data_IF_000506374379
#
_entry.id   IF_000506374379
#
_cell.length_a   1.000
_cell.length_b   1.000
_cell.length_c   1.000
_cell.angle_alpha   90.00
_cell.angle_beta   90.00
_cell.angle_gamma   90.00
#
_symmetry.space_group_name_H-M   'P 1'
#
loop_
_entity.id
_entity.type
_entity.pdbx_description
1 polymer ?
#
# COMPACT_ATOMS: atom_id res chain seq x y z
N UNK A 1 -16.50 12.29 -11.29
CA UNK A 1 -15.94 11.43 -11.32
C UNK A 1 -15.39 10.89 -12.74
N UNK A 2 -14.31 11.51 -13.55
CA UNK A 2 -14.08 10.65 -14.79
C UNK A 2 -13.15 9.62 -14.43
N UNK A 3 -13.41 8.27 -14.39
CA UNK A 3 -12.34 7.33 -14.83
C UNK A 3 -12.11 7.28 -16.10
N UNK A 4 -10.68 7.17 -16.58
CA UNK A 4 -9.86 7.28 -17.83
C UNK A 4 -10.18 5.53 -18.13
N UNK A 5 -10.80 5.83 -19.51
CA UNK A 5 -11.40 4.34 -20.16
C UNK A 5 -10.11 2.99 -20.68
N UNK A 6 -10.79 1.95 -20.14
CA UNK A 6 -11.55 1.42 -20.59
C UNK A 6 -11.53 -0.26 -20.31
N UNK A 7 -12.12 -0.63 -19.23
CA UNK A 7 -12.57 -1.85 -18.97
C UNK A 7 -13.37 -1.67 -17.71
N UNK A 8 -14.86 -1.57 -17.81
CA UNK A 8 -15.66 -1.49 -17.02
C UNK A 8 -16.05 -2.90 -15.95
N UNK A 9 -14.94 -3.07 -15.50
CA UNK A 9 -14.95 -3.81 -14.03
C UNK A 9 -16.48 -2.95 -13.44
N UNK A 10 -17.51 -3.92 -13.29
CA UNK A 10 -18.77 -3.24 -12.70
C UNK A 10 -18.08 -3.22 -11.03
N UNK A 11 -17.86 -1.68 -10.37
CA UNK A 11 -16.63 -2.08 -8.84
C UNK A 11 -17.58 -2.80 -8.11
N UNK A 12 -17.15 -3.38 -6.92
CA UNK A 12 -18.03 -4.02 -5.75
C UNK A 12 -18.60 -3.30 -5.02
N UNK A 13 -20.11 -3.27 -4.72
CA UNK A 13 -20.60 -2.09 -4.54
C UNK A 13 -20.22 -2.48 -2.88
N UNK A 14 -20.84 -1.27 -1.87
CA UNK A 14 -20.24 -1.28 -1.00
C UNK A 14 -20.35 -2.10 0.19
N UNK A 15 -21.06 -3.11 -0.09
CA UNK A 15 -21.69 -4.58 0.70
C UNK A 15 -21.03 -5.27 0.70
N UNK A 16 -20.30 -5.73 -0.85
CA UNK A 16 -19.56 -6.81 -1.21
C UNK A 16 -18.20 -5.92 -0.99
N UNK A 17 -17.95 -4.64 -0.68
CA UNK A 17 -16.69 -4.44 -0.52
C UNK A 17 -16.61 -4.58 0.91
N UNK A 18 -17.18 -4.26 1.70
CA UNK A 18 -17.13 -4.59 3.15
C UNK A 18 -16.76 -5.99 3.39
N UNK A 19 -17.97 -6.97 2.85
CA UNK A 19 -17.63 -8.63 3.02
C UNK A 19 -16.37 -8.85 2.55
N UNK A 20 -16.06 -8.11 1.24
CA UNK A 20 -14.31 -8.35 1.01
C UNK A 20 -13.62 -7.96 1.56
N UNK A 21 -13.28 -7.20 2.51
CA UNK A 21 -12.44 -6.55 3.41
C UNK A 21 -12.81 -6.97 4.60
N UNK A 22 -13.67 -8.09 4.68
CA UNK A 22 -13.98 -8.82 6.36
C UNK A 22 -14.57 -7.39 7.10
N UNK A 23 -15.03 -6.90 6.85
CA UNK A 23 -15.49 -5.20 7.67
C UNK A 23 -17.21 -5.90 7.80
N UNK A 24 -17.77 -5.97 8.91
CA UNK A 24 -19.45 -6.03 9.33
C UNK A 24 -20.28 -5.22 8.65
N UNK A 25 -20.98 -6.02 8.18
CA UNK A 25 -22.04 -4.97 7.55
C UNK A 25 -22.81 -4.14 8.17
N UNK A 26 -23.12 -4.23 9.47
CA UNK A 26 -23.76 -3.51 10.60
C UNK A 26 -22.85 -2.83 11.45
N UNK A 27 -21.61 -2.72 11.19
CA UNK A 27 -20.55 -1.69 11.64
C UNK A 27 -20.90 -0.48 11.63
N UNK A 28 -21.45 0.28 12.72
CA UNK A 28 -21.65 1.84 12.81
C UNK A 28 -20.32 2.27 12.62
N UNK A 29 -19.05 2.09 12.95
CA UNK A 29 -17.46 2.38 12.77
C UNK A 29 -16.87 1.55 12.08
N UNK A 30 -17.11 1.80 10.90
CA UNK A 30 -16.43 0.50 9.69
C UNK A 30 -14.78 0.78 10.03
N UNK A 31 -13.61 -0.03 10.24
CA UNK A 31 -12.39 -0.36 10.06
C UNK A 31 -12.05 -1.86 9.40
N UNK A 32 -11.17 -1.54 9.14
CA UNK A 32 -10.23 -3.13 9.32
C UNK A 32 -9.57 -3.74 10.32
N UNK A 33 -10.52 -4.99 10.36
CA UNK A 33 -10.41 -5.75 11.49
C UNK A 33 -8.64 -5.90 11.69
N UNK A 34 -8.02 -5.68 12.76
CA UNK A 34 -6.62 -6.25 13.34
C UNK A 34 -5.76 -4.47 12.93
N UNK A 35 -6.24 -3.94 12.54
CA UNK A 35 -5.09 -2.57 12.16
C UNK A 35 -5.46 -1.86 13.92
N UNK A 36 -4.42 -0.73 14.07
CA UNK A 36 -4.82 -0.31 15.37
C UNK A 36 -5.23 1.41 15.18
N UNK A 37 -5.69 1.61 13.90
CA UNK A 37 -6.23 2.87 13.93
C UNK A 37 -7.55 3.33 14.92
N UNK A 38 -6.48 4.59 15.57
CA UNK A 38 -6.79 4.90 16.97
C UNK A 38 -7.94 5.85 17.30
N UNK A 39 -8.51 6.46 15.99
CA UNK A 39 -9.16 7.70 15.81
C UNK A 39 -9.98 7.66 14.12
N UNK A 40 -10.07 6.86 13.39
CA UNK A 40 -10.39 7.11 12.39
C UNK A 40 -11.49 6.34 11.56
N UNK A 41 -12.66 6.54 11.36
CA UNK A 41 -13.40 5.30 10.60
C UNK A 41 -13.30 5.20 9.58
N UNK A 42 -13.35 4.38 8.47
CA UNK A 42 -13.85 4.37 7.27
C UNK A 42 -15.51 4.77 6.03
N UNK A 43 -15.04 5.93 5.61
CA UNK A 43 -16.12 6.13 5.00
C UNK A 43 -16.15 5.48 3.16
N UNK A 44 -17.45 5.02 3.26
CA UNK A 44 -17.72 4.57 2.12
C UNK A 44 -17.00 4.69 0.90
N UNK A 45 -16.58 5.70 0.21
CA UNK A 45 -15.82 5.41 -0.88
C UNK A 45 -14.43 5.21 -0.50
N UNK A 46 -13.87 5.39 0.94
CA UNK A 46 -12.64 4.89 1.20
C UNK A 46 -12.99 3.60 1.31
N UNK A 47 -14.18 2.90 2.00
CA UNK A 47 -14.43 0.95 1.85
C UNK A 47 -14.17 0.31 0.25
N UNK A 48 -14.60 1.12 -0.70
CA UNK A 48 -14.97 0.92 -1.84
C UNK A 48 -13.14 1.16 -2.83
N UNK A 49 -12.61 2.16 -2.29
CA UNK A 49 -11.72 2.38 -2.74
C UNK A 49 -10.43 1.45 -2.27
N UNK A 50 -9.94 1.18 -1.43
CA UNK A 50 -9.85 -0.30 -0.50
C UNK A 50 -10.11 -1.21 -1.34
N UNK A 51 -11.06 -1.81 -1.28
CA UNK A 51 -11.57 -3.02 -2.10
C UNK A 51 -10.87 -3.29 -3.48
N UNK A 52 -11.19 -2.04 -4.16
CA UNK A 52 -10.70 -2.03 -5.65
C UNK A 52 -9.12 -2.37 -5.66
N UNK A 53 -8.18 -1.58 -4.88
CA UNK A 53 -6.89 -1.52 -4.85
C UNK A 53 -6.30 -2.66 -4.34
N UNK A 54 -6.92 -3.58 -3.43
CA UNK A 54 -6.95 -4.87 -3.22
C UNK A 54 -7.06 -5.87 -4.25
N UNK A 55 -7.83 -5.61 -4.58
CA UNK A 55 -8.40 -6.07 -5.72
C UNK A 55 -7.61 -6.07 -7.28
N UNK A 56 -7.33 -4.98 -7.37
CA UNK A 56 -6.27 -4.95 -8.93
C UNK A 56 -4.73 -5.29 -8.26
N UNK A 57 -4.37 -4.41 -7.36
CA UNK A 57 -2.99 -5.36 -6.61
C UNK A 57 -2.83 -6.71 -6.44
N UNK A 58 -3.82 -7.56 -5.73
CA UNK A 58 -3.96 -9.21 -5.65
C UNK A 58 -3.71 -9.87 -7.79
N UNK A 59 -3.82 -8.63 -8.15
CA UNK A 59 -3.99 -9.24 -9.97
C UNK A 59 -2.81 -9.08 -10.47
N UNK A 60 -1.86 -8.62 -9.45
CA UNK A 60 -0.40 -8.57 -10.15
C UNK A 60 -0.17 -7.24 -10.95
N UNK A 61 -1.49 -6.85 -11.11
CA UNK A 61 -1.34 -5.22 -11.89
C UNK A 61 -1.55 -4.31 -10.97
N UNK A 62 -0.40 -3.05 -11.34
CA UNK A 62 -0.60 -1.86 -10.39
C UNK A 62 -1.18 -1.68 -10.17
N UNK A 63 -1.63 -0.26 -9.31
CA UNK A 63 -2.75 0.52 -8.72
C UNK A 63 -2.41 1.80 -9.03
N UNK A 64 -3.30 2.85 -8.95
CA UNK A 64 -3.12 4.42 -9.19
C UNK A 64 -4.14 4.42 -8.13
N UNK A 65 -3.97 4.89 -7.01
CA UNK A 65 -5.02 5.86 -6.27
C UNK A 65 -5.67 7.03 -6.84
N UNK A 66 -5.77 7.46 -7.86
CA UNK A 66 -6.29 8.94 -8.26
C UNK A 66 -7.30 10.02 -7.75
N UNK A 67 -7.69 9.20 -6.53
CA UNK A 67 -8.88 10.47 -5.59
C UNK A 67 -8.59 12.16 -5.45
N UNK A 68 -9.62 12.50 -5.42
CA UNK A 68 -9.28 14.02 -4.83
C UNK A 68 -8.20 13.97 -4.11
N UNK A 69 -7.84 15.40 -3.87
CA UNK A 69 -7.07 15.54 -2.46
C UNK A 69 -7.81 15.50 -1.45
N UNK A 70 -7.31 15.27 -0.31
CA UNK A 70 -8.03 14.99 1.62
C UNK A 70 -8.86 13.81 1.30
N UNK A 71 -9.19 13.24 0.52
CA UNK A 71 -10.34 11.38 1.03
C UNK A 71 -9.07 10.94 1.57
N UNK A 72 -8.44 11.08 2.07
CA UNK A 72 -7.19 9.91 3.05
C UNK A 72 -6.84 8.90 1.81
N UNK A 73 -5.77 9.15 1.36
CA UNK A 73 -5.52 7.88 0.47
C UNK A 73 -4.16 6.88 0.62
N UNK A 74 -3.40 8.18 1.86
CA UNK A 74 -2.32 7.61 2.31
C UNK A 74 -3.34 6.56 3.32
N UNK A 75 -4.42 6.77 4.09
CA UNK A 75 -5.05 5.45 5.27
C UNK A 75 -5.67 4.38 4.04
N UNK A 76 -5.92 5.02 2.63
CA UNK A 76 -6.28 3.67 1.51
C UNK A 76 -5.28 2.70 1.49
N UNK A 77 -4.09 3.62 1.03
CA UNK A 77 -3.08 2.49 0.89
C UNK A 77 -2.41 2.00 1.59
N UNK A 78 -2.35 2.60 3.00
CA UNK A 78 -1.81 1.84 4.33
C UNK A 78 -2.97 0.35 4.38
N UNK A 79 -4.04 0.75 4.52
CA UNK A 79 -5.56 -0.17 4.75
C UNK A 79 -5.17 -1.50 3.46
N UNK A 80 -4.89 -0.98 2.06
CA UNK A 80 -4.88 -1.90 1.26
C UNK A 80 -3.42 -2.93 1.57
N UNK A 81 -2.35 -2.13 1.88
CA UNK A 81 -0.76 -3.39 2.17
C UNK A 81 -1.14 -3.83 3.49
N UNK A 82 -2.05 -3.38 4.56
CA UNK A 82 -2.60 -4.79 5.61
C UNK A 82 -3.10 -5.65 5.30
N UNK A 83 -4.25 -5.49 4.42
CA UNK A 83 -5.19 -6.36 3.91
C UNK A 83 -4.51 -7.24 3.09
N UNK A 84 -3.93 -7.05 2.39
CA UNK A 84 -2.55 -7.87 0.92
C UNK A 84 -1.83 -8.68 2.06
N UNK A 85 -0.88 -7.72 2.93
CA UNK A 85 0.17 -8.65 3.81
C UNK A 85 -0.90 -9.94 4.53
N UNK A 86 -2.16 -9.68 5.49
CA UNK A 86 -2.84 -10.51 5.58
C UNK A 86 -3.13 -11.92 4.73
N UNK A 87 -3.73 -11.23 3.72
CA UNK A 87 -4.00 -12.44 2.60
C UNK A 87 -2.44 -13.53 2.24
N UNK A 88 -1.29 -12.76 2.04
CA UNK A 88 0.01 -13.58 1.60
C UNK A 88 0.15 -14.10 3.05
N UNK A 89 0.59 -13.92 4.23
CA UNK A 89 0.36 -14.31 5.42
C UNK A 89 -0.26 -16.21 4.95
N UNK A 90 -1.65 -15.89 5.12
CA UNK A 90 -1.96 -17.05 4.62
C UNK A 90 -2.04 -18.05 3.51
N UNK A 91 -2.18 -17.68 2.74
CA UNK A 91 -1.40 -18.14 1.75
C UNK A 91 -0.44 -18.57 1.32
N UNK A 92 -0.49 -20.20 1.32
CA UNK A 92 0.89 -21.16 1.04
C UNK A 92 1.69 -20.63 0.04
N UNK A 93 0.65 -20.53 -1.15
CA UNK A 93 1.51 -20.32 -2.95
C UNK A 93 1.54 -18.62 -3.16
N UNK A 94 1.53 -18.11 -1.92
CA UNK A 94 1.54 -16.46 -2.18
C UNK A 94 3.80 -16.04 -2.12
N UNK A 95 3.94 -15.56 -2.84
CA UNK A 95 5.07 -14.99 -3.28
C UNK A 95 5.24 -13.37 -1.81
N UNK A 96 5.85 -14.34 -0.85
CA UNK A 96 5.91 -13.33 0.63
C UNK A 96 7.19 -12.27 0.52
N UNK A 97 6.70 -11.17 0.12
CA UNK A 97 7.50 -10.23 -0.40
C UNK A 97 7.41 -8.43 0.26
N UNK A 98 8.34 -7.85 0.24
CA UNK A 98 7.70 -6.66 1.13
C UNK A 98 7.35 -6.09 -0.05
N UNK A 99 6.44 -4.67 0.37
CA UNK A 99 5.83 -4.17 -0.51
C UNK A 99 6.61 -2.67 -0.51
N UNK A 100 7.04 -2.22 -1.75
CA UNK A 100 7.39 -0.85 -2.10
C UNK A 100 6.20 0.34 -2.35
N UNK A 101 6.61 1.24 -1.64
CA UNK A 101 5.78 2.99 -1.67
C UNK A 101 7.05 3.95 -2.30
N UNK A 102 6.12 4.31 -3.53
CA UNK A 102 7.51 5.40 -4.01
C UNK A 102 6.21 6.76 -3.74
N UNK A 103 6.41 7.54 -3.11
CA UNK A 103 5.53 8.66 -3.08
C UNK A 103 6.29 10.36 -3.43
N UNK A 104 5.48 11.17 -3.54
CA UNK A 104 6.35 12.81 -3.89
C UNK A 104 6.89 12.77 -2.19
N UNK A 105 7.81 14.27 -2.41
CA UNK A 105 9.07 13.98 -1.61
C UNK A 105 7.97 14.57 -0.45
N UNK A 106 7.51 15.53 -0.76
CA UNK A 106 6.57 16.79 -0.04
C UNK A 106 5.58 15.78 0.38
N UNK A 107 4.91 14.77 0.54
CA UNK A 107 3.89 13.76 1.38
C UNK A 107 4.94 12.53 2.17
N UNK A 108 6.27 12.38 2.06
CA UNK A 108 7.23 11.28 2.87
C UNK A 108 6.90 11.36 4.11
N UNK A 109 6.92 12.37 4.76
CA UNK A 109 6.39 12.25 6.57
C UNK A 109 5.62 12.25 6.96
N UNK A 110 3.98 12.34 5.90
CA UNK A 110 2.75 11.88 6.26
C UNK A 110 2.45 11.06 6.13
N UNK A 111 3.64 10.00 4.82
CA UNK A 111 3.18 8.89 4.72
C UNK A 111 3.94 7.76 5.70
N UNK A 112 4.91 8.22 6.12
CA UNK A 112 5.92 7.55 7.51
C UNK A 112 4.73 7.90 8.51
N UNK A 113 4.38 8.71 8.47
CA UNK A 113 3.83 8.67 10.45
C UNK A 113 2.69 8.21 10.13
N UNK A 114 1.81 8.86 9.30
CA UNK A 114 0.39 7.62 8.95
C UNK A 114 0.27 5.98 8.95
N UNK A 115 1.29 5.52 8.19
CA UNK A 115 1.97 3.95 8.14
C UNK A 115 2.09 3.85 9.37
N UNK A 116 2.81 4.64 10.33
CA UNK A 116 3.35 4.07 11.60
C UNK A 116 2.15 4.41 12.82
N UNK A 117 1.16 4.74 12.47
CA UNK A 117 -0.55 5.27 13.16
C UNK A 117 -1.20 3.99 12.96
N UNK A 118 -1.24 3.65 11.54
CA UNK A 118 -2.48 2.47 10.86
C UNK A 118 -2.10 1.33 11.63
N UNK A 119 -0.63 1.24 10.77
CA UNK A 119 -0.54 -1.16 10.81
C UNK A 119 -0.13 -1.25 12.38
N UNK A 120 -0.40 -1.97 12.72
CA UNK A 120 0.26 -3.03 13.96
C UNK A 120 1.65 -2.78 14.21
N UNK A 121 1.69 -2.88 15.28
CA UNK A 121 3.54 -2.51 16.10
C UNK A 121 4.76 -3.45 14.80
N UNK A 122 4.19 -4.49 14.73
CA UNK A 122 5.07 -5.69 14.14
C UNK A 122 4.82 -5.82 12.24
N UNK A 123 4.54 -4.48 11.98
CA UNK A 123 5.07 -3.96 10.26
C UNK A 123 5.51 -2.86 10.64
N UNK A 124 7.06 -3.50 9.85
CA UNK A 124 8.15 -2.68 9.97
C UNK A 124 8.31 -1.70 8.66
N UNK A 125 8.50 -0.42 8.79
CA UNK A 125 8.87 0.30 7.57
C UNK A 125 10.05 1.07 7.52
N UNK A 126 10.61 0.66 6.33
CA UNK A 126 12.12 0.81 6.07
C UNK A 126 11.87 1.74 5.22
N UNK A 127 13.01 2.78 5.82
CA UNK A 127 12.95 4.31 4.64
C UNK A 127 14.11 3.93 3.65
N UNK A 128 13.54 4.56 2.65
CA UNK A 128 15.17 4.20 1.10
C UNK A 128 14.99 5.26 0.59
N UNK A 129 16.29 6.25 1.16
CA UNK A 129 16.39 7.16 0.98
C UNK A 129 18.02 7.27 0.62
N UNK A 130 18.58 8.74 0.21
CA UNK A 130 19.84 8.57 -0.18
C UNK A 130 21.25 8.40 0.45
N UNK A 131 20.55 7.78 1.89
CA UNK A 131 21.39 7.63 2.93
C UNK A 131 22.58 6.51 3.08
N UNK A 132 23.60 6.67 3.38
CA UNK A 132 24.61 5.56 3.85
C UNK A 132 23.69 3.89 4.78
N UNK A 133 22.68 4.38 4.73
CA UNK A 133 21.47 3.24 5.32
C UNK A 133 21.09 2.51 4.48
N UNK A 134 20.65 3.15 3.42
CA UNK A 134 19.88 2.56 2.32
C UNK A 134 20.80 1.70 1.10
N UNK A 135 22.23 1.74 1.03
CA UNK A 135 23.08 1.12 1.05
C UNK A 135 23.69 -0.38 2.16
N UNK A 136 22.87 0.19 3.26
CA UNK A 136 23.05 -1.68 4.01
C UNK A 136 21.72 -2.38 3.84
N UNK A 137 20.29 -1.32 3.71
CA UNK A 137 19.10 -1.96 3.08
C UNK A 137 19.62 -2.91 1.77
N UNK A 138 20.32 -2.57 0.29
CA UNK A 138 20.51 -2.93 -0.64
C UNK A 138 20.98 -4.36 -0.63
N UNK A 139 21.88 -4.24 0.83
CA UNK A 139 23.00 -5.65 0.94
C UNK A 139 22.23 -6.34 1.56
N UNK A 140 21.36 -6.29 2.20
CA UNK A 140 20.52 -7.10 3.46
C UNK A 140 19.32 -7.73 2.73
N UNK A 141 19.96 -9.31 2.49
CA UNK A 141 19.12 -10.30 1.94
C UNK A 141 18.09 -10.84 2.56
N UNK A 142 17.89 -10.16 4.28
CA UNK A 142 17.07 -11.11 4.45
C UNK A 142 15.49 -9.45 4.47
N UNK A 143 15.91 -8.62 3.98
CA UNK A 143 14.34 -7.74 3.21
C UNK A 143 13.82 -8.59 2.58
N UNK A 144 14.56 -9.33 1.56
CA UNK A 144 14.14 -10.33 0.43
C UNK A 144 14.35 -11.50 0.65
N UNK A 145 13.86 -11.97 2.42
CA UNK A 145 13.56 -13.16 2.37
C UNK A 145 12.21 -13.21 1.91
N UNK A 146 11.66 -15.12 1.87
CA UNK A 146 10.05 -15.07 1.00
C UNK A 146 9.79 -16.21 2.74
N UNK A 147 9.61 -14.76 3.71
CA UNK A 147 8.86 -15.13 5.35
C UNK A 147 7.79 -14.08 5.46
N UNK A 148 7.41 -14.59 6.66
CA UNK A 148 6.14 -13.38 7.26
C UNK A 148 6.45 -12.49 7.29
N UNK A 149 8.12 -11.58 7.85
CA UNK A 149 8.50 -10.62 8.31
C UNK A 149 8.49 -10.21 7.07
N UNK A 150 8.83 -10.31 5.34
CA UNK A 150 9.34 -9.89 4.05
C UNK A 150 7.60 -9.27 3.91
N UNK A 151 6.61 -10.07 4.39
CA UNK A 151 5.46 -9.44 3.90
C UNK A 151 4.85 -8.77 4.74
N UNK A 152 4.84 -8.44 6.05
CA UNK A 152 4.92 -7.32 6.98
C UNK A 152 5.71 -6.21 7.25
N UNK A 153 6.87 -5.77 5.34
CA UNK A 153 7.37 -5.05 5.58
C UNK A 153 7.57 -3.61 4.56
N UNK A 154 7.21 -3.03 4.89
CA UNK A 154 6.81 -1.76 3.70
C UNK A 154 8.23 -1.30 3.96
N UNK A 155 9.34 -0.89 2.23
CA UNK A 155 9.77 0.05 1.76
C UNK A 155 9.30 1.53 1.21
N UNK A 156 9.86 2.87 2.14
CA UNK A 156 9.19 3.59 1.41
C UNK A 156 10.55 4.97 0.95
N UNK A 157 10.00 5.55 -0.23
CA UNK A 157 10.67 5.95 -0.65
C UNK A 157 10.35 7.21 -1.72
N UNK A 158 10.95 8.01 -2.19
CA UNK A 158 11.11 8.84 -3.12
C UNK A 158 11.04 8.77 -4.94
N UNK A 159 10.49 9.65 -5.60
CA UNK A 159 10.43 9.06 -7.07
C UNK A 159 12.27 9.99 -7.56
N UNK A 160 12.59 11.22 -6.91
CA UNK A 160 14.27 11.63 -6.73
C UNK A 160 15.14 10.30 -5.92
N UNK A 161 14.80 9.93 -5.28
CA UNK A 161 15.56 8.81 -4.76
C UNK A 161 15.65 7.47 -5.93
N UNK A 162 15.04 6.98 -5.98
CA UNK A 162 14.79 5.86 -7.10
C UNK A 162 15.35 6.40 -7.98
N UNK A 163 14.79 7.39 -9.07
CA UNK A 163 15.75 7.80 -10.13
C UNK A 163 17.45 7.92 -10.00
N UNK A 164 17.60 8.65 -9.13
CA UNK A 164 19.34 8.57 -8.92
C UNK A 164 20.21 7.14 -8.69
N UNK A 165 19.22 6.34 -7.72
CA UNK A 165 19.73 5.22 -7.49
C UNK A 165 19.91 4.02 -8.57
N UNK A 166 18.78 4.03 -9.13
CA UNK A 166 18.27 2.75 -9.73
C UNK A 166 18.40 3.58 -11.88
N UNK A 167 18.35 5.07 -12.04
CA UNK A 167 18.14 5.43 -13.33
C UNK A 167 16.79 5.24 -13.86
N UNK A 168 16.71 5.09 -15.18
CA UNK A 168 15.85 5.18 -15.55
C UNK A 168 15.34 3.48 -16.38
N UNK A 169 16.24 2.96 -15.70
CA UNK A 169 16.23 1.28 -15.72
C UNK A 169 15.14 0.60 -14.94
N UNK A 170 14.19 0.52 -15.49
CA UNK A 170 13.16 -0.24 -14.83
C UNK A 170 13.11 -0.78 -13.62
N UNK A 171 12.24 -0.57 -12.03
CA UNK A 171 12.21 -0.77 -11.14
C UNK A 171 11.85 -2.36 -10.88
N UNK A 172 11.53 -3.23 -11.89
CA UNK A 172 11.78 -4.29 -11.71
C UNK A 172 12.77 -5.50 -11.21
N UNK A 173 13.98 -4.83 -10.85
CA UNK A 173 15.15 -5.39 -10.23
C UNK A 173 14.93 -5.37 -8.95
N UNK A 174 14.25 -4.66 -8.46
CA UNK A 174 13.86 -4.22 -7.15
C UNK A 174 12.27 -4.67 -6.69
N UNK A 175 11.66 -4.50 -7.88
CA UNK A 175 10.06 -4.35 -7.88
C UNK A 175 9.49 -6.06 -8.18
N UNK A 176 10.29 -7.38 -8.72
CA UNK A 176 9.59 -8.07 -7.35
C UNK A 176 8.29 -8.11 -6.58
N UNK A 177 8.68 -6.84 -5.32
CA UNK A 177 8.07 -6.40 -4.86
C UNK A 177 6.21 -5.69 -4.91
N UNK A 178 5.58 -5.81 -5.19
CA UNK A 178 4.14 -5.61 -5.00
C UNK A 178 4.27 -3.87 -5.11
N UNK A 179 3.85 -3.04 -5.95
CA UNK A 179 3.34 -1.95 -5.99
C UNK A 179 4.20 -0.21 -6.05
N UNK A 180 3.53 1.06 -6.36
CA UNK A 180 4.07 1.74 -6.22
C UNK A 180 2.35 3.10 -6.34
N UNK A 181 2.96 3.93 -5.50
CA UNK A 181 0.83 4.66 -5.46
C UNK A 181 1.39 6.01 -5.58
N UNK A 182 1.32 6.81 -6.45
CA UNK A 182 1.96 8.00 -6.36
C UNK A 182 0.35 8.76 -6.01
N UNK A 183 0.46 9.76 -5.09
CA UNK A 183 -0.86 10.77 -4.96
C UNK A 183 -0.16 12.48 -4.49
N UNK A 184 0.61 12.99 -5.37
CA UNK A 184 0.75 14.41 -5.26
C UNK A 184 0.17 15.03 -6.47
N UNK A 185 -0.80 15.93 -6.34
CA UNK A 185 -1.69 16.42 -7.25
C UNK A 185 -0.54 17.07 -8.58
N UNK A 186 -0.80 16.93 -10.05
CA UNK A 186 -0.63 17.51 -11.17
C UNK A 186 -0.68 19.31 -10.38
N UNK A 187 0.03 20.03 -10.27
CA UNK A 187 0.23 21.80 -10.06
C UNK A 187 0.13 22.26 -8.63
#
# INVERSE_FOLDING_TARGET
MKFVEGHSDPGLTLEEAKAYLRIPPDAQFPRIPGMRLSRRFLKDHQIEGIAWAVKKLSNLKGCILADSMGLGKTCQGGCAFYVLAQRQINSDEAIKKPTLVVCPADLFEEWERELKELLPADFIIYVYDSSAKAEILEKDSSLFSEDEQAVKTIILSTYGVMHRRHGRKRYDSITRSQFCIETGGLT
#
